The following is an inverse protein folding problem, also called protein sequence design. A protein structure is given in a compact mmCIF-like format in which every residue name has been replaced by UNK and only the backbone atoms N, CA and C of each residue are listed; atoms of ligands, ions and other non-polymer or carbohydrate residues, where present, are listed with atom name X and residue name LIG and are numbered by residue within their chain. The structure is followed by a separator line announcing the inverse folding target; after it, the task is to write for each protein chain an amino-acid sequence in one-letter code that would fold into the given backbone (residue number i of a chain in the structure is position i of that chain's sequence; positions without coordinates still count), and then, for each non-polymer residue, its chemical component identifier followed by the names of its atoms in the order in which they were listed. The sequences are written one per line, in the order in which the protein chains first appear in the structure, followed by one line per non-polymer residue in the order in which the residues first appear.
data_IF_821144574614
#
_entry.id   IF_821144574614
#
_cell.length_a   1.000
_cell.length_b   1.000
_cell.length_c   1.000
_cell.angle_alpha   90.00
_cell.angle_beta   90.00
_cell.angle_gamma   90.00
#
_symmetry.space_group_name_H-M   'P 1'
#
loop_
_entity.id
_entity.type
_entity.pdbx_description
1 polymer ?
2 non-polymer ?
3 water ?
#
# COMPACT_ATOMS: atom_id res chain seq x y z
N UNK A 31 36.23 13.46 -8.91
CA UNK A 31 37.20 12.33 -8.98
C UNK A 31 36.60 11.07 -8.31
N UNK A 32 36.41 11.13 -7.01
CA UNK A 32 35.62 10.09 -6.33
C UNK A 32 34.14 10.46 -6.51
N UNK A 33 33.84 11.76 -6.57
CA UNK A 33 32.52 12.27 -6.98
C UNK A 33 32.01 11.69 -8.31
N UNK A 34 32.92 11.57 -9.28
CA UNK A 34 32.66 11.00 -10.61
C UNK A 34 32.41 9.54 -10.57
N UNK A 35 33.21 8.83 -9.79
CA UNK A 35 33.01 7.41 -9.48
C UNK A 35 31.61 7.19 -8.83
N UNK A 36 31.20 8.02 -7.87
CA UNK A 36 29.85 7.93 -7.28
C UNK A 36 28.76 8.05 -8.36
N UNK A 37 28.84 9.12 -9.16
CA UNK A 37 27.83 9.32 -10.20
C UNK A 37 27.77 8.21 -11.18
N UNK A 38 28.93 7.73 -11.62
CA UNK A 38 28.95 6.62 -12.58
C UNK A 38 28.43 5.31 -11.98
N UNK A 39 28.71 5.03 -10.72
CA UNK A 39 28.12 3.83 -10.08
C UNK A 39 26.55 3.96 -10.00
N UNK A 40 26.06 5.11 -9.60
CA UNK A 40 24.63 5.33 -9.49
C UNK A 40 23.91 5.17 -10.85
N UNK A 41 24.48 5.82 -11.88
CA UNK A 41 23.98 5.72 -13.25
C UNK A 41 24.04 4.29 -13.76
N UNK A 42 25.16 3.60 -13.55
CA UNK A 42 25.25 2.19 -14.02
C UNK A 42 24.28 1.25 -13.30
N UNK A 43 24.17 1.43 -12.00
CA UNK A 43 23.29 0.55 -11.21
C UNK A 43 21.83 0.78 -11.61
N UNK A 44 21.50 2.05 -11.72
CA UNK A 44 20.19 2.44 -12.17
C UNK A 44 19.78 1.81 -13.49
N UNK A 45 20.67 1.84 -14.46
CA UNK A 45 20.40 1.23 -15.77
C UNK A 45 20.26 -0.25 -15.67
N UNK A 46 21.22 -0.92 -15.04
CA UNK A 46 21.21 -2.37 -15.06
C UNK A 46 20.14 -2.95 -14.18
N UNK A 47 19.96 -2.44 -12.98
CA UNK A 47 18.85 -2.94 -12.16
C UNK A 47 17.52 -2.56 -12.78
N UNK A 48 17.48 -1.42 -13.48
CA UNK A 48 16.29 -1.05 -14.21
C UNK A 48 15.82 -2.06 -15.22
N UNK A 49 16.77 -2.68 -15.89
CA UNK A 49 16.51 -3.69 -16.93
C UNK A 49 16.27 -5.09 -16.39
N UNK A 50 17.10 -5.55 -15.44
CA UNK A 50 17.06 -6.95 -15.03
C UNK A 50 16.61 -7.21 -13.60
N UNK A 51 16.48 -6.16 -12.80
CA UNK A 51 16.10 -6.31 -11.41
C UNK A 51 17.31 -6.36 -10.47
N UNK A 52 17.08 -5.84 -9.25
CA UNK A 52 18.06 -5.83 -8.17
C UNK A 52 18.77 -7.16 -7.98
N UNK A 53 17.98 -8.22 -7.85
CA UNK A 53 18.47 -9.56 -7.49
C UNK A 53 19.37 -10.17 -8.56
N UNK A 54 19.24 -9.70 -9.79
CA UNK A 54 19.88 -10.30 -10.97
C UNK A 54 21.19 -9.63 -11.36
N UNK A 55 21.59 -8.50 -10.76
CA UNK A 55 22.88 -7.88 -11.10
C UNK A 55 23.67 -7.67 -9.83
N UNK A 56 24.91 -8.19 -9.77
CA UNK A 56 25.79 -8.02 -8.62
C UNK A 56 26.64 -6.74 -8.70
N UNK A 57 27.22 -6.35 -7.57
CA UNK A 57 28.11 -5.18 -7.52
C UNK A 57 29.31 -5.29 -8.45
N UNK A 58 29.92 -6.51 -8.62
CA UNK A 58 31.04 -6.58 -9.60
C UNK A 58 30.68 -6.12 -11.01
N UNK A 59 29.58 -6.65 -11.54
CA UNK A 59 29.10 -6.23 -12.86
C UNK A 59 28.84 -4.71 -12.97
N UNK A 60 28.30 -4.12 -11.91
CA UNK A 60 28.04 -2.66 -11.91
C UNK A 60 29.34 -1.88 -11.89
N UNK A 61 30.29 -2.32 -11.08
CA UNK A 61 31.66 -1.69 -11.10
C UNK A 61 32.26 -1.67 -12.50
N UNK A 62 32.27 -2.84 -13.11
CA UNK A 62 32.79 -3.02 -14.46
C UNK A 62 32.05 -2.10 -15.44
N UNK A 63 30.72 -2.09 -15.43
CA UNK A 63 29.91 -1.22 -16.28
C UNK A 63 30.30 0.25 -16.13
N UNK A 64 30.51 0.68 -14.89
CA UNK A 64 30.97 2.01 -14.62
C UNK A 64 32.48 2.25 -14.83
N UNK A 65 33.26 1.21 -15.14
CA UNK A 65 34.71 1.38 -15.36
C UNK A 65 35.52 1.68 -14.12
N UNK A 66 35.14 1.16 -12.97
CA UNK A 66 35.83 1.48 -11.73
C UNK A 66 36.15 0.17 -11.03
N UNK A 67 37.03 0.26 -10.05
CA UNK A 67 37.49 -0.96 -9.40
C UNK A 67 36.52 -1.26 -8.27
N UNK A 68 36.57 -2.49 -7.78
CA UNK A 68 35.81 -2.89 -6.60
C UNK A 68 36.16 -2.00 -5.39
N UNK A 69 37.42 -1.61 -5.23
CA UNK A 69 37.82 -0.82 -4.07
C UNK A 69 37.28 0.60 -4.14
N UNK A 70 37.16 1.18 -5.33
CA UNK A 70 36.56 2.52 -5.48
C UNK A 70 35.08 2.46 -5.17
N UNK A 71 34.45 1.36 -5.59
CA UNK A 71 33.03 1.15 -5.33
C UNK A 71 32.71 1.00 -3.87
N UNK A 72 33.45 0.12 -3.19
CA UNK A 72 33.29 -0.09 -1.77
C UNK A 72 33.58 1.16 -0.95
N UNK A 73 34.47 2.03 -1.40
CA UNK A 73 34.72 3.34 -0.74
C UNK A 73 33.45 4.24 -0.76
N UNK A 74 32.69 4.18 -1.84
CA UNK A 74 31.48 5.01 -2.02
C UNK A 74 30.23 4.35 -1.36
N UNK A 75 30.16 3.03 -1.45
CA UNK A 75 29.02 2.27 -0.96
C UNK A 75 29.47 1.04 -0.22
N UNK A 76 29.19 1.01 1.07
CA UNK A 76 29.50 -0.14 1.93
C UNK A 76 28.95 -1.47 1.41
N UNK A 77 27.77 -1.45 0.82
CA UNK A 77 27.18 -2.67 0.26
C UNK A 77 26.20 -2.35 -0.84
N UNK A 78 25.65 -3.41 -1.41
CA UNK A 78 24.72 -3.36 -2.49
C UNK A 78 23.52 -2.50 -2.17
N UNK A 79 22.91 -2.76 -1.01
CA UNK A 79 21.70 -2.08 -0.59
C UNK A 79 21.90 -0.56 -0.41
N UNK A 80 23.08 -0.17 0.02
CA UNK A 80 23.44 1.24 0.14
C UNK A 80 23.41 1.92 -1.24
N UNK A 81 23.93 1.21 -2.24
CA UNK A 81 23.88 1.74 -3.63
C UNK A 81 22.44 1.85 -4.08
N UNK A 82 21.64 0.82 -3.78
CA UNK A 82 20.23 0.81 -4.16
C UNK A 82 19.45 1.98 -3.58
N UNK A 83 19.72 2.32 -2.33
CA UNK A 83 19.10 3.50 -1.68
C UNK A 83 19.36 4.80 -2.41
N UNK A 84 20.57 5.02 -2.85
CA UNK A 84 20.88 6.18 -3.71
C UNK A 84 20.23 6.08 -5.07
N UNK A 85 20.14 4.89 -5.64
CA UNK A 85 19.45 4.75 -6.91
C UNK A 85 17.97 5.15 -6.72
N UNK A 86 17.33 4.66 -5.69
CA UNK A 86 15.95 5.01 -5.40
C UNK A 86 15.75 6.52 -5.25
N UNK A 87 16.65 7.23 -4.57
CA UNK A 87 16.58 8.68 -4.45
C UNK A 87 16.53 9.35 -5.82
N UNK A 88 17.48 9.01 -6.71
CA UNK A 88 17.52 9.71 -8.01
C UNK A 88 16.31 9.34 -8.84
N UNK A 89 15.88 8.08 -8.79
CA UNK A 89 14.68 7.66 -9.55
C UNK A 89 13.41 8.34 -9.04
N UNK A 90 13.19 8.38 -7.73
CA UNK A 90 12.04 9.06 -7.19
C UNK A 90 12.05 10.56 -7.47
N UNK A 91 13.23 11.21 -7.43
CA UNK A 91 13.31 12.64 -7.83
C UNK A 91 12.90 12.83 -9.26
N UNK A 92 13.31 11.92 -10.13
CA UNK A 92 12.94 11.98 -11.53
C UNK A 92 11.48 11.66 -11.73
N UNK A 93 10.91 10.78 -10.92
CA UNK A 93 9.46 10.57 -10.96
C UNK A 93 8.71 11.89 -10.70
N UNK A 94 9.14 12.61 -9.63
CA UNK A 94 8.51 13.87 -9.23
C UNK A 94 8.68 14.99 -10.26
N UNK A 95 9.86 15.08 -10.87
CA UNK A 95 10.11 16.07 -11.90
C UNK A 95 9.32 15.73 -13.13
N UNK A 96 9.23 14.48 -13.51
CA UNK A 96 8.46 14.13 -14.70
C UNK A 96 6.94 14.35 -14.49
N UNK A 97 6.43 14.15 -13.27
CA UNK A 97 5.05 14.49 -12.94
C UNK A 97 4.76 15.98 -13.07
N UNK A 98 5.60 16.84 -12.48
CA UNK A 98 5.47 18.31 -12.63
C UNK A 98 5.48 18.76 -14.09
N UNK A 99 6.33 18.15 -14.90
CA UNK A 99 6.44 18.43 -16.34
C UNK A 99 5.16 18.05 -17.06
N UNK A 100 4.58 16.89 -16.74
CA UNK A 100 3.31 16.49 -17.36
C UNK A 100 2.09 17.35 -16.89
N UNK A 101 2.06 17.71 -15.63
CA UNK A 101 1.02 18.62 -15.15
C UNK A 101 1.18 20.02 -15.80
N UNK A 102 2.41 20.53 -15.90
CA UNK A 102 2.65 21.87 -16.55
C UNK A 102 2.30 21.87 -18.04
N UNK A 103 2.47 20.73 -18.70
CA UNK A 103 2.17 20.56 -20.12
C UNK A 103 0.72 20.24 -20.45
N UNK A 104 -0.07 19.84 -19.45
CA UNK A 104 -1.46 19.53 -19.66
C UNK A 104 -2.28 20.80 -19.97
N UNK A 105 -1.74 21.96 -19.62
CA UNK A 105 -2.46 23.24 -19.74
C UNK A 105 -3.59 23.39 -18.73
N UNK A 106 -3.49 22.69 -17.61
CA UNK A 106 -4.49 22.85 -16.54
C UNK A 106 -4.52 24.31 -16.04
N UNK A 107 -5.71 24.88 -16.04
CA UNK A 107 -5.95 26.26 -15.66
C UNK A 107 -6.61 26.36 -14.28
N UNK A 108 -7.04 25.22 -13.71
CA UNK A 108 -7.71 25.19 -12.40
C UNK A 108 -7.05 24.08 -11.59
N UNK A 109 -7.09 24.16 -10.25
CA UNK A 109 -6.65 23.08 -9.39
C UNK A 109 -7.29 21.70 -9.72
N UNK A 110 -8.59 21.68 -10.03
CA UNK A 110 -9.26 20.48 -10.40
C UNK A 110 -8.64 19.83 -11.60
N UNK A 111 -8.32 20.65 -12.62
CA UNK A 111 -7.75 20.12 -13.87
C UNK A 111 -6.35 19.55 -13.60
N UNK A 112 -5.66 20.13 -12.62
CA UNK A 112 -4.30 19.80 -12.26
C UNK A 112 -4.26 18.47 -11.53
N UNK A 113 -5.28 18.25 -10.69
CA UNK A 113 -5.50 16.96 -10.05
C UNK A 113 -5.79 15.90 -11.13
N UNK A 114 -6.67 16.18 -12.07
CA UNK A 114 -6.90 15.24 -13.17
C UNK A 114 -5.63 14.91 -13.95
N UNK A 115 -4.88 15.93 -14.34
CA UNK A 115 -3.64 15.71 -15.03
C UNK A 115 -2.56 14.96 -14.19
N UNK A 116 -2.47 15.25 -12.90
CA UNK A 116 -1.57 14.51 -12.01
C UNK A 116 -1.91 13.04 -11.90
N UNK A 117 -3.19 12.69 -11.87
CA UNK A 117 -3.58 11.27 -11.87
C UNK A 117 -3.07 10.60 -13.14
N UNK A 118 -3.36 11.19 -14.29
CA UNK A 118 -2.82 10.68 -15.60
C UNK A 118 -1.31 10.59 -15.63
N UNK A 119 -0.66 11.61 -15.10
CA UNK A 119 0.79 11.66 -15.12
C UNK A 119 1.36 10.48 -14.30
N UNK A 120 0.80 10.18 -13.12
CA UNK A 120 1.25 9.07 -12.32
C UNK A 120 1.05 7.73 -13.01
N UNK A 121 -0.09 7.51 -13.60
CA UNK A 121 -0.27 6.27 -14.35
C UNK A 121 0.74 6.17 -15.50
N UNK A 122 1.06 7.30 -16.12
CA UNK A 122 2.04 7.32 -17.20
C UNK A 122 3.45 7.07 -16.64
N UNK A 123 3.86 7.79 -15.61
CA UNK A 123 5.23 7.61 -15.08
C UNK A 123 5.44 6.24 -14.43
N UNK A 124 4.44 5.74 -13.70
CA UNK A 124 4.36 4.38 -13.14
C UNK A 124 4.62 3.27 -14.14
N UNK A 125 4.14 3.49 -15.38
CA UNK A 125 4.25 2.51 -16.47
C UNK A 125 5.60 2.47 -17.19
N UNK A 126 6.46 3.45 -16.97
CA UNK A 126 7.88 3.41 -17.42
C UNK A 126 8.52 2.12 -16.83
N UNK A 127 9.05 1.21 -17.66
CA UNK A 127 9.51 -0.12 -17.11
C UNK A 127 10.61 -0.04 -16.01
N UNK A 128 11.44 0.98 -16.02
CA UNK A 128 12.43 1.24 -14.98
C UNK A 128 11.77 1.67 -13.64
N UNK A 129 10.78 2.58 -13.70
CA UNK A 129 10.08 2.98 -12.50
C UNK A 129 9.38 1.75 -11.89
N UNK A 130 8.72 0.99 -12.76
CA UNK A 130 8.04 -0.22 -12.36
C UNK A 130 8.99 -1.18 -11.65
N UNK A 131 10.16 -1.43 -12.24
CA UNK A 131 11.07 -2.43 -11.70
C UNK A 131 11.68 -1.90 -10.41
N UNK A 132 12.18 -0.64 -10.38
CA UNK A 132 12.97 -0.21 -9.23
C UNK A 132 12.15 0.26 -8.10
N UNK A 133 11.03 0.95 -8.37
CA UNK A 133 10.23 1.54 -7.29
C UNK A 133 9.10 0.63 -6.84
N UNK A 134 8.35 0.11 -7.79
CA UNK A 134 7.18 -0.69 -7.47
C UNK A 134 7.55 -2.12 -7.05
N UNK A 135 8.55 -2.72 -7.69
CA UNK A 135 8.91 -4.11 -7.39
C UNK A 135 10.09 -4.28 -6.45
N UNK A 136 11.22 -3.61 -6.72
CA UNK A 136 12.44 -3.83 -5.96
C UNK A 136 12.51 -3.02 -4.65
N UNK A 137 12.05 -1.76 -4.66
CA UNK A 137 12.22 -0.97 -3.46
C UNK A 137 11.49 -1.47 -2.19
N UNK A 138 10.20 -1.87 -2.27
CA UNK A 138 9.55 -2.54 -1.10
C UNK A 138 10.38 -3.70 -0.50
N UNK A 139 10.95 -4.53 -1.36
CA UNK A 139 11.76 -5.66 -0.93
C UNK A 139 13.06 -5.25 -0.28
N UNK A 140 13.82 -4.41 -0.96
CA UNK A 140 15.21 -4.08 -0.54
C UNK A 140 15.26 -3.13 0.63
N UNK A 141 14.38 -2.13 0.62
CA UNK A 141 14.32 -1.16 1.70
C UNK A 141 13.56 -1.65 2.98
N UNK A 142 12.68 -2.64 2.83
CA UNK A 142 11.76 -3.04 3.90
C UNK A 142 10.61 -2.04 3.94
N UNK A 143 9.55 -2.42 4.66
CA UNK A 143 8.31 -1.67 4.61
C UNK A 143 8.48 -0.23 5.10
N UNK A 144 9.12 -0.06 6.26
CA UNK A 144 9.27 1.24 6.92
C UNK A 144 10.09 2.20 6.03
N UNK A 145 11.25 1.72 5.58
CA UNK A 145 12.14 2.44 4.68
C UNK A 145 11.47 2.86 3.35
N UNK A 146 10.77 1.93 2.71
CA UNK A 146 10.04 2.26 1.47
C UNK A 146 8.95 3.32 1.67
N UNK A 147 8.12 3.13 2.69
CA UNK A 147 7.06 4.12 3.03
C UNK A 147 7.62 5.49 3.29
N UNK A 148 8.73 5.53 4.04
CA UNK A 148 9.38 6.77 4.38
C UNK A 148 9.79 7.58 3.14
N UNK A 149 10.39 6.86 2.21
CA UNK A 149 10.80 7.44 0.93
C UNK A 149 9.57 7.89 0.08
N UNK A 150 8.62 6.99 -0.08
CA UNK A 150 7.37 7.32 -0.78
C UNK A 150 6.65 8.54 -0.18
N UNK A 151 6.62 8.59 1.14
CA UNK A 151 6.06 9.74 1.86
C UNK A 151 6.79 11.04 1.54
N UNK A 152 8.09 11.07 1.76
CA UNK A 152 8.91 12.26 1.56
C UNK A 152 8.75 12.79 0.14
N UNK A 153 8.62 11.92 -0.86
CA UNK A 153 8.51 12.42 -2.22
C UNK A 153 7.07 12.73 -2.66
N UNK A 154 6.07 12.03 -2.12
CA UNK A 154 4.69 12.19 -2.56
C UNK A 154 3.85 13.24 -1.82
N UNK A 155 4.05 13.28 -0.51
CA UNK A 155 3.06 13.91 0.36
C UNK A 155 2.90 15.43 0.08
N UNK A 156 4.06 16.07 -0.13
CA UNK A 156 4.15 17.50 -0.25
C UNK A 156 3.33 18.00 -1.40
N UNK A 157 3.52 17.36 -2.55
CA UNK A 157 2.84 17.74 -3.74
C UNK A 157 1.33 17.40 -3.67
N UNK A 158 0.98 16.25 -3.06
CA UNK A 158 -0.37 15.86 -2.87
C UNK A 158 -1.11 16.86 -1.99
N UNK A 159 -0.49 17.23 -0.86
CA UNK A 159 -1.08 18.24 0.01
C UNK A 159 -1.23 19.55 -0.72
N UNK A 160 -0.23 19.91 -1.50
CA UNK A 160 -0.31 21.16 -2.25
C UNK A 160 -1.52 21.20 -3.21
N UNK A 161 -1.71 20.17 -4.02
CA UNK A 161 -2.79 20.17 -4.99
C UNK A 161 -4.15 20.18 -4.29
N UNK A 162 -4.22 19.48 -3.16
CA UNK A 162 -5.43 19.49 -2.36
C UNK A 162 -5.69 20.88 -1.82
N UNK A 163 -4.66 21.52 -1.25
CA UNK A 163 -4.86 22.85 -0.60
C UNK A 163 -5.36 23.85 -1.66
N UNK A 164 -4.79 23.79 -2.85
CA UNK A 164 -5.23 24.62 -3.95
C UNK A 164 -6.66 24.35 -4.43
N UNK A 165 -7.07 23.11 -4.60
CA UNK A 165 -8.46 22.85 -4.95
C UNK A 165 -9.41 23.42 -3.86
N UNK A 166 -9.08 23.19 -2.59
CA UNK A 166 -9.88 23.74 -1.49
C UNK A 166 -9.99 25.26 -1.59
N UNK A 167 -8.86 25.96 -1.72
CA UNK A 167 -8.85 27.42 -1.77
C UNK A 167 -9.70 27.92 -2.93
N UNK A 168 -9.68 27.20 -4.04
CA UNK A 168 -10.51 27.55 -5.16
C UNK A 168 -12.03 27.21 -5.03
N UNK A 169 -12.44 26.64 -3.92
CA UNK A 169 -13.79 26.08 -3.77
C UNK A 169 -14.10 24.86 -4.65
N UNK A 170 -13.08 24.09 -5.09
CA UNK A 170 -13.32 22.93 -5.98
C UNK A 170 -13.28 21.60 -5.27
N UNK A 171 -13.04 21.66 -3.98
CA UNK A 171 -12.99 20.49 -3.17
C UNK A 171 -13.43 20.99 -1.84
N UNK A 172 -14.27 20.24 -1.17
CA UNK A 172 -14.78 20.68 0.12
C UNK A 172 -13.68 20.86 1.12
N UNK A 173 -13.78 21.92 1.89
CA UNK A 173 -12.93 22.19 3.05
C UNK A 173 -12.85 21.02 4.02
N UNK A 174 -11.63 20.61 4.31
CA UNK A 174 -11.37 19.44 5.16
C UNK A 174 -9.92 19.48 5.61
N UNK A 175 -9.59 18.65 6.60
CA UNK A 175 -8.18 18.46 6.92
C UNK A 175 -7.46 17.78 5.72
N UNK A 176 -6.30 18.33 5.38
CA UNK A 176 -5.56 17.99 4.20
C UNK A 176 -4.83 16.62 4.27
N UNK A 177 -4.25 16.31 5.43
CA UNK A 177 -3.40 15.17 5.59
C UNK A 177 -4.20 13.85 5.38
N UNK A 178 -5.35 13.66 6.02
CA UNK A 178 -6.09 12.42 5.80
C UNK A 178 -6.52 12.15 4.34
N UNK A 179 -6.99 13.18 3.65
CA UNK A 179 -7.36 13.03 2.28
C UNK A 179 -6.14 12.66 1.46
N UNK A 180 -5.04 13.33 1.76
CA UNK A 180 -3.80 13.12 1.02
C UNK A 180 -3.32 11.65 1.09
N UNK A 181 -3.41 11.12 2.27
CA UNK A 181 -2.94 9.81 2.62
C UNK A 181 -3.83 8.73 1.97
N UNK A 182 -5.15 8.92 1.99
CA UNK A 182 -6.06 8.01 1.32
C UNK A 182 -5.86 7.99 -0.18
N UNK A 183 -5.70 9.17 -0.77
CA UNK A 183 -5.44 9.28 -2.21
C UNK A 183 -4.12 8.63 -2.56
N UNK A 184 -3.10 8.89 -1.78
CA UNK A 184 -1.81 8.20 -1.96
C UNK A 184 -1.96 6.68 -1.90
N UNK A 185 -2.75 6.17 -0.97
CA UNK A 185 -2.94 4.75 -0.86
C UNK A 185 -3.67 4.19 -2.08
N UNK A 186 -4.69 4.91 -2.54
CA UNK A 186 -5.40 4.52 -3.72
C UNK A 186 -4.48 4.55 -4.98
N UNK A 187 -3.70 5.63 -5.11
CA UNK A 187 -2.81 5.79 -6.28
C UNK A 187 -1.64 4.80 -6.29
N UNK A 188 -1.03 4.56 -5.15
CA UNK A 188 0.04 3.54 -5.02
C UNK A 188 -0.49 2.15 -5.35
N UNK A 189 -1.67 1.84 -4.88
CA UNK A 189 -2.28 0.55 -5.16
C UNK A 189 -2.68 0.44 -6.63
N UNK A 190 -3.21 1.52 -7.21
CA UNK A 190 -3.50 1.51 -8.66
C UNK A 190 -2.26 1.06 -9.46
N UNK A 191 -1.15 1.73 -9.21
CA UNK A 191 0.11 1.41 -9.90
C UNK A 191 0.61 -0.01 -9.66
N UNK A 192 0.53 -0.50 -8.43
CA UNK A 192 0.89 -1.87 -8.13
C UNK A 192 0.05 -2.86 -8.93
N UNK A 193 -1.25 -2.62 -8.98
CA UNK A 193 -2.17 -3.51 -9.70
C UNK A 193 -1.80 -3.52 -11.17
N UNK A 194 -1.52 -2.37 -11.77
CA UNK A 194 -1.09 -2.35 -13.17
C UNK A 194 0.25 -3.09 -13.33
N UNK A 195 1.16 -2.88 -12.40
CA UNK A 195 2.50 -3.41 -12.54
C UNK A 195 2.55 -4.96 -12.59
N UNK A 196 1.61 -5.61 -11.89
CA UNK A 196 1.57 -7.07 -11.83
C UNK A 196 0.38 -7.71 -12.58
N UNK A 197 -0.38 -6.96 -13.34
CA UNK A 197 -1.57 -7.53 -14.00
C UNK A 197 -1.20 -8.32 -15.24
N UNK A 198 -2.06 -9.29 -15.56
CA UNK A 198 -1.90 -10.15 -16.74
C UNK A 198 -1.90 -9.35 -18.04
N UNK A 199 -2.88 -8.46 -18.17
CA UNK A 199 -2.95 -7.52 -19.31
C UNK A 199 -2.72 -6.06 -18.80
N UNK A 200 -1.45 -5.62 -18.71
CA UNK A 200 -1.15 -4.30 -18.15
C UNK A 200 -1.87 -3.19 -18.87
N UNK A 201 -1.97 -3.28 -20.18
CA UNK A 201 -2.62 -2.23 -20.98
C UNK A 201 -4.09 -2.05 -20.64
N UNK A 202 -4.81 -3.15 -20.49
CA UNK A 202 -6.21 -3.09 -20.11
C UNK A 202 -6.38 -2.62 -18.64
N UNK A 203 -5.52 -3.14 -17.74
CA UNK A 203 -5.52 -2.72 -16.35
C UNK A 203 -5.29 -1.19 -16.20
N UNK A 204 -4.34 -0.66 -16.96
CA UNK A 204 -4.07 0.77 -16.95
C UNK A 204 -5.28 1.58 -17.38
N UNK A 205 -5.92 1.18 -18.47
CA UNK A 205 -7.06 1.94 -19.02
C UNK A 205 -8.25 1.86 -18.03
N UNK A 206 -8.54 0.67 -17.53
CA UNK A 206 -9.68 0.49 -16.61
C UNK A 206 -9.44 1.13 -15.24
N UNK A 207 -8.19 1.10 -14.77
CA UNK A 207 -7.86 1.70 -13.50
C UNK A 207 -7.89 3.22 -13.61
N UNK A 208 -7.50 3.74 -14.77
CA UNK A 208 -7.56 5.18 -15.05
C UNK A 208 -9.01 5.66 -15.04
N UNK A 209 -9.90 4.91 -15.68
CA UNK A 209 -11.34 5.22 -15.67
C UNK A 209 -11.83 5.24 -14.23
N UNK A 210 -11.50 4.21 -13.45
CA UNK A 210 -11.93 4.15 -12.09
C UNK A 210 -11.45 5.37 -11.34
N UNK A 211 -10.17 5.71 -11.50
CA UNK A 211 -9.64 6.86 -10.72
C UNK A 211 -10.29 8.15 -11.15
N UNK A 212 -10.63 8.23 -12.44
CA UNK A 212 -11.26 9.44 -12.95
C UNK A 212 -12.66 9.64 -12.31
N UNK A 213 -13.45 8.59 -12.23
CA UNK A 213 -14.78 8.64 -11.59
C UNK A 213 -14.73 9.03 -10.13
N UNK A 214 -13.75 8.49 -9.45
CA UNK A 214 -13.56 8.68 -8.03
C UNK A 214 -13.17 10.15 -7.76
N UNK A 215 -12.25 10.66 -8.55
CA UNK A 215 -11.85 12.07 -8.60
C UNK A 215 -13.00 13.02 -8.95
N UNK A 216 -13.65 12.76 -10.07
CA UNK A 216 -14.83 13.54 -10.55
C UNK A 216 -16.03 13.54 -9.57
N UNK A 217 -16.11 12.53 -8.71
CA UNK A 217 -17.13 12.48 -7.67
C UNK A 217 -16.89 13.45 -6.54
N UNK A 218 -15.64 13.79 -6.28
CA UNK A 218 -15.28 14.72 -5.20
C UNK A 218 -14.99 16.13 -5.61
N UNK A 219 -14.63 16.34 -6.87
CA UNK A 219 -14.28 17.63 -7.39
C UNK A 219 -15.54 18.39 -7.85
N UNK A 220 -15.65 19.62 -7.37
CA UNK A 220 -16.66 20.55 -7.81
C UNK A 220 -16.05 21.34 -8.96
N UNK A 221 -16.13 20.76 -10.14
CA UNK A 221 -15.46 21.28 -11.33
C UNK A 221 -14.40 20.29 -11.81
N UNK B 31 -2.67 -34.09 16.41
CA UNK B 31 -1.40 -34.44 17.14
C UNK B 31 -0.31 -33.39 16.88
N UNK B 32 0.13 -33.33 15.63
CA UNK B 32 0.93 -32.23 15.14
C UNK B 32 -0.01 -31.00 14.96
N UNK B 33 -1.20 -31.29 14.44
CA UNK B 33 -2.30 -30.32 14.35
C UNK B 33 -2.57 -29.56 15.63
N UNK B 34 -2.57 -30.26 16.78
CA UNK B 34 -2.84 -29.69 18.11
C UNK B 34 -1.73 -28.77 18.58
N UNK B 35 -0.49 -29.23 18.37
CA UNK B 35 0.71 -28.43 18.58
C UNK B 35 0.68 -27.13 17.73
N UNK B 36 0.31 -27.24 16.45
CA UNK B 36 0.14 -26.05 15.59
C UNK B 36 -0.87 -25.10 16.15
N UNK B 37 -2.07 -25.57 16.49
CA UNK B 37 -3.13 -24.70 17.00
C UNK B 37 -2.69 -24.01 18.25
N UNK B 38 -2.06 -24.73 19.18
CA UNK B 38 -1.59 -24.13 20.40
C UNK B 38 -0.50 -23.06 20.15
N UNK B 39 0.42 -23.31 19.24
CA UNK B 39 1.42 -22.32 18.89
C UNK B 39 0.78 -21.06 18.25
N UNK B 40 -0.14 -21.24 17.34
CA UNK B 40 -0.83 -20.15 16.68
C UNK B 40 -1.59 -19.28 17.66
N UNK B 41 -2.36 -19.92 18.52
CA UNK B 41 -3.11 -19.25 19.59
C UNK B 41 -2.19 -18.49 20.52
N UNK B 42 -1.11 -19.14 20.97
CA UNK B 42 -0.16 -18.44 21.87
C UNK B 42 0.54 -17.24 21.21
N UNK B 43 0.97 -17.43 19.99
CA UNK B 43 1.68 -16.36 19.26
C UNK B 43 0.76 -15.20 19.01
N UNK B 44 -0.44 -15.52 18.58
CA UNK B 44 -1.46 -14.55 18.36
C UNK B 44 -1.73 -13.67 19.58
N UNK B 45 -1.83 -14.30 20.75
CA UNK B 45 -2.05 -13.56 21.99
C UNK B 45 -0.86 -12.68 22.32
N UNK B 46 0.31 -13.27 22.34
CA UNK B 46 1.48 -12.53 22.81
C UNK B 46 1.93 -11.44 21.84
N UNK B 47 1.98 -11.77 20.56
CA UNK B 47 2.31 -10.75 19.58
C UNK B 47 1.21 -9.70 19.53
N UNK B 48 -0.04 -10.12 19.75
CA UNK B 48 -1.16 -9.20 19.79
C UNK B 48 -0.96 -8.10 20.81
N UNK B 49 -0.41 -8.46 21.98
CA UNK B 49 -0.18 -7.52 23.08
C UNK B 49 1.10 -6.69 22.95
N UNK B 50 2.22 -7.33 22.59
CA UNK B 50 3.53 -6.66 22.65
C UNK B 50 4.23 -6.40 21.31
N UNK B 51 3.71 -6.98 20.23
CA UNK B 51 4.34 -6.86 18.93
C UNK B 51 5.25 -8.01 18.59
N UNK B 52 5.30 -8.34 17.30
CA UNK B 52 6.18 -9.33 16.71
C UNK B 52 7.60 -9.25 17.20
N UNK B 53 8.17 -8.05 17.12
CA UNK B 53 9.58 -7.81 17.44
C UNK B 53 9.95 -8.08 18.91
N UNK B 54 8.96 -8.00 19.79
CA UNK B 54 9.15 -8.06 21.23
C UNK B 54 9.00 -9.44 21.85
N UNK B 55 8.51 -10.44 21.12
CA UNK B 55 8.38 -11.77 21.75
C UNK B 55 9.08 -12.78 20.87
N UNK B 56 10.01 -13.51 21.47
CA UNK B 56 10.71 -14.63 20.83
C UNK B 56 9.95 -15.94 20.86
N UNK B 57 10.38 -16.85 20.00
CA UNK B 57 9.71 -18.15 19.86
C UNK B 57 9.77 -19.00 21.14
N UNK B 58 10.88 -18.93 21.91
CA UNK B 58 10.87 -19.72 23.19
C UNK B 58 9.73 -19.33 24.14
N UNK B 59 9.54 -18.04 24.37
CA UNK B 59 8.41 -17.57 25.18
C UNK B 59 7.04 -18.06 24.66
N UNK B 60 6.87 -18.05 23.33
CA UNK B 60 5.62 -18.54 22.73
C UNK B 60 5.45 -20.03 22.95
N UNK B 61 6.53 -20.79 22.79
CA UNK B 61 6.51 -22.25 23.04
C UNK B 61 6.04 -22.57 24.46
N UNK B 62 6.69 -21.91 25.41
CA UNK B 62 6.34 -22.07 26.81
C UNK B 62 4.88 -21.70 27.07
N UNK B 63 4.44 -20.56 26.59
CA UNK B 63 3.02 -20.15 26.71
C UNK B 63 2.04 -21.20 26.17
N UNK B 64 2.39 -21.79 25.03
CA UNK B 64 1.62 -22.89 24.46
C UNK B 64 1.83 -24.26 25.15
N UNK B 65 2.81 -24.39 26.03
CA UNK B 65 3.12 -25.70 26.63
C UNK B 65 3.70 -26.72 25.66
N UNK B 66 4.52 -26.29 24.70
CA UNK B 66 5.25 -27.26 23.89
C UNK B 66 6.75 -27.02 23.98
N UNK B 67 7.52 -27.99 23.56
CA UNK B 67 8.96 -27.87 23.61
C UNK B 67 9.47 -27.11 22.39
N UNK B 68 10.68 -26.56 22.48
CA UNK B 68 11.32 -25.93 21.33
C UNK B 68 11.44 -26.91 20.13
N UNK B 69 11.69 -28.20 20.41
CA UNK B 69 11.80 -29.21 19.37
C UNK B 69 10.51 -29.44 18.60
N UNK B 70 9.39 -29.43 19.32
CA UNK B 70 8.09 -29.67 18.71
C UNK B 70 7.71 -28.42 17.89
N UNK B 71 8.07 -27.25 18.39
CA UNK B 71 7.78 -26.00 17.70
C UNK B 71 8.56 -25.88 16.38
N UNK B 72 9.87 -26.14 16.43
CA UNK B 72 10.71 -26.09 15.26
C UNK B 72 10.32 -27.11 14.21
N UNK B 73 9.78 -28.26 14.62
CA UNK B 73 9.21 -29.24 13.68
C UNK B 73 8.04 -28.65 12.84
N UNK B 74 7.23 -27.82 13.47
CA UNK B 74 6.03 -27.24 12.86
C UNK B 74 6.32 -25.96 12.09
N UNK B 75 7.26 -25.18 12.62
CA UNK B 75 7.62 -23.89 12.04
C UNK B 75 9.13 -23.73 12.03
N UNK B 76 9.70 -23.71 10.84
CA UNK B 76 11.14 -23.51 10.65
C UNK B 76 11.67 -22.25 11.37
N UNK B 77 10.89 -21.19 11.39
CA UNK B 77 11.29 -19.96 12.01
C UNK B 77 10.07 -19.13 12.42
N UNK B 78 10.40 -18.00 13.01
CA UNK B 78 9.47 -17.08 13.56
C UNK B 78 8.48 -16.60 12.54
N UNK B 79 8.99 -16.19 11.39
CA UNK B 79 8.16 -15.63 10.34
C UNK B 79 7.13 -16.62 9.80
N UNK B 80 7.51 -17.89 9.77
CA UNK B 80 6.60 -18.95 9.33
C UNK B 80 5.40 -19.02 10.31
N UNK B 81 5.69 -18.91 11.61
CA UNK B 81 4.58 -18.91 12.60
C UNK B 81 3.69 -17.69 12.38
N UNK B 82 4.32 -16.53 12.14
CA UNK B 82 3.59 -15.29 11.89
C UNK B 82 2.64 -15.39 10.72
N UNK B 83 3.08 -16.01 9.64
CA UNK B 83 2.23 -16.24 8.45
C UNK B 83 0.95 -17.01 8.74
N UNK B 84 1.05 -18.07 9.55
CA UNK B 84 -0.15 -18.78 9.98
C UNK B 84 -0.99 -17.93 10.95
N UNK B 85 -0.36 -17.15 11.81
CA UNK B 85 -1.13 -16.25 12.69
C UNK B 85 -1.93 -15.28 11.84
N UNK B 86 -1.28 -14.67 10.84
CA UNK B 86 -2.01 -13.73 9.96
C UNK B 86 -3.19 -14.37 9.27
N UNK B 87 -3.07 -15.58 8.78
CA UNK B 87 -4.21 -16.30 8.19
C UNK B 87 -5.41 -16.37 9.16
N UNK B 88 -5.19 -16.78 10.41
CA UNK B 88 -6.30 -16.98 11.36
C UNK B 88 -6.89 -15.63 11.71
N UNK B 89 -6.03 -14.62 11.89
CA UNK B 89 -6.53 -13.28 12.25
C UNK B 89 -7.34 -12.67 11.10
N UNK B 90 -6.84 -12.75 9.87
CA UNK B 90 -7.56 -12.22 8.74
C UNK B 90 -8.88 -12.94 8.51
N UNK B 91 -8.94 -14.26 8.73
CA UNK B 91 -10.24 -14.97 8.63
C UNK B 91 -11.27 -14.42 9.60
N UNK B 92 -10.81 -14.15 10.83
CA UNK B 92 -11.67 -13.63 11.85
C UNK B 92 -12.05 -12.15 11.51
N UNK B 93 -11.12 -11.39 10.94
CA UNK B 93 -11.48 -10.06 10.43
C UNK B 93 -12.66 -10.11 9.44
N UNK B 94 -12.58 -11.02 8.47
CA UNK B 94 -13.63 -11.20 7.45
C UNK B 94 -14.97 -11.70 7.98
N UNK B 95 -14.93 -12.61 8.94
CA UNK B 95 -16.15 -13.08 9.60
C UNK B 95 -16.77 -11.95 10.41
N UNK B 96 -15.94 -11.19 11.12
CA UNK B 96 -16.50 -10.06 11.87
C UNK B 96 -17.11 -8.97 10.99
N UNK B 97 -16.50 -8.71 9.82
CA UNK B 97 -17.07 -7.78 8.86
C UNK B 97 -18.43 -8.21 8.33
N UNK B 98 -18.56 -9.47 7.90
CA UNK B 98 -19.85 -10.02 7.43
C UNK B 98 -20.98 -9.86 8.49
N UNK B 99 -20.62 -10.14 9.74
CA UNK B 99 -21.52 -10.04 10.88
C UNK B 99 -21.99 -8.60 11.09
N UNK B 100 -21.05 -7.64 11.01
CA UNK B 100 -21.42 -6.23 11.15
C UNK B 100 -22.25 -5.68 9.97
N UNK B 101 -21.93 -6.09 8.75
CA UNK B 101 -22.73 -5.68 7.60
C UNK B 101 -24.14 -6.27 7.69
N UNK B 102 -24.27 -7.55 8.08
CA UNK B 102 -25.61 -8.18 8.23
C UNK B 102 -26.46 -7.53 9.34
N UNK B 103 -25.80 -7.07 10.40
CA UNK B 103 -26.45 -6.42 11.54
C UNK B 103 -26.75 -4.91 11.38
N UNK B 104 -26.18 -4.29 10.35
CA UNK B 104 -26.24 -2.85 10.19
C UNK B 104 -27.64 -2.39 9.80
N UNK B 105 -28.47 -3.31 9.29
CA UNK B 105 -29.80 -2.98 8.82
C UNK B 105 -29.79 -2.21 7.51
N UNK B 106 -28.72 -2.34 6.73
CA UNK B 106 -28.66 -1.71 5.42
C UNK B 106 -29.76 -2.30 4.52
N UNK B 107 -30.53 -1.42 3.89
CA UNK B 107 -31.66 -1.82 3.05
C UNK B 107 -31.35 -1.74 1.53
N UNK B 108 -30.22 -1.13 1.18
CA UNK B 108 -29.80 -0.97 -0.21
C UNK B 108 -28.32 -1.35 -0.30
N UNK B 109 -27.84 -1.76 -1.47
CA UNK B 109 -26.39 -1.97 -1.66
C UNK B 109 -25.50 -0.78 -1.28
N UNK B 110 -25.95 0.44 -1.58
CA UNK B 110 -25.24 1.64 -1.21
C UNK B 110 -25.07 1.72 0.29
N UNK B 111 -26.13 1.43 1.03
CA UNK B 111 -26.07 1.47 2.52
C UNK B 111 -25.12 0.44 3.05
N UNK B 112 -25.02 -0.68 2.33
CA UNK B 112 -24.20 -1.83 2.71
C UNK B 112 -22.72 -1.51 2.53
N UNK B 113 -22.43 -0.81 1.46
CA UNK B 113 -21.08 -0.27 1.24
C UNK B 113 -20.72 0.73 2.36
N UNK B 114 -21.62 1.65 2.68
CA UNK B 114 -21.37 2.56 3.82
C UNK B 114 -21.15 1.84 5.12
N UNK B 115 -21.99 0.87 5.44
CA UNK B 115 -21.81 0.04 6.64
C UNK B 115 -20.52 -0.79 6.62
N UNK B 116 -20.13 -1.33 5.47
CA UNK B 116 -18.84 -2.04 5.37
C UNK B 116 -17.64 -1.16 5.68
N UNK B 117 -17.67 0.10 5.23
CA UNK B 117 -16.60 1.02 5.56
C UNK B 117 -16.52 1.22 7.08
N UNK B 118 -17.66 1.53 7.71
CA UNK B 118 -17.73 1.61 9.21
C UNK B 118 -17.28 0.34 9.91
N UNK B 119 -17.68 -0.81 9.39
CA UNK B 119 -17.29 -2.07 9.98
C UNK B 119 -15.74 -2.23 9.97
N UNK B 120 -15.08 -1.89 8.86
CA UNK B 120 -13.63 -1.94 8.78
C UNK B 120 -12.96 -0.98 9.70
N UNK B 121 -13.42 0.25 9.78
CA UNK B 121 -12.84 1.18 10.77
C UNK B 121 -13.05 0.63 12.18
N UNK B 122 -14.17 -0.04 12.45
CA UNK B 122 -14.39 -0.65 13.76
C UNK B 122 -13.47 -1.85 13.95
N UNK B 123 -13.43 -2.81 13.01
CA UNK B 123 -12.59 -4.01 13.28
C UNK B 123 -11.10 -3.73 13.24
N UNK B 124 -10.67 -2.85 12.36
CA UNK B 124 -9.27 -2.39 12.31
C UNK B 124 -8.81 -1.67 13.58
N UNK B 125 -9.73 -1.06 14.35
CA UNK B 125 -9.40 -0.42 15.65
C UNK B 125 -9.25 -1.35 16.85
N UNK B 126 -9.68 -2.60 16.71
CA UNK B 126 -9.36 -3.69 17.70
C UNK B 126 -7.83 -3.75 17.89
N UNK B 127 -7.32 -3.58 19.13
CA UNK B 127 -5.84 -3.44 19.32
C UNK B 127 -5.00 -4.63 18.78
N UNK B 128 -5.54 -5.84 18.81
CA UNK B 128 -4.89 -7.00 18.18
C UNK B 128 -4.81 -6.91 16.62
N UNK B 129 -5.91 -6.54 15.99
CA UNK B 129 -5.92 -6.37 14.54
C UNK B 129 -4.92 -5.27 14.17
N UNK B 130 -4.96 -4.17 14.92
CA UNK B 130 -4.04 -3.06 14.75
C UNK B 130 -2.60 -3.48 14.84
N UNK B 131 -2.26 -4.24 15.86
CA UNK B 131 -0.87 -4.62 16.04
C UNK B 131 -0.45 -5.65 14.99
N UNK B 132 -1.24 -6.69 14.77
CA UNK B 132 -0.77 -7.80 13.93
C UNK B 132 -0.91 -7.53 12.45
N UNK B 133 -2.00 -6.90 12.05
CA UNK B 133 -2.30 -6.70 10.63
C UNK B 133 -1.79 -5.35 10.13
N UNK B 134 -2.13 -4.29 10.85
CA UNK B 134 -1.79 -2.94 10.42
C UNK B 134 -0.34 -2.57 10.68
N UNK B 135 0.25 -3.01 11.79
CA UNK B 135 1.66 -2.67 12.11
C UNK B 135 2.66 -3.76 11.74
N UNK B 136 2.44 -5.01 12.17
CA UNK B 136 3.46 -6.06 12.03
C UNK B 136 3.42 -6.75 10.65
N UNK B 137 2.26 -7.01 10.08
CA UNK B 137 2.21 -7.73 8.81
C UNK B 137 2.89 -7.02 7.61
N UNK B 138 2.69 -5.71 7.37
CA UNK B 138 3.48 -5.04 6.31
C UNK B 138 5.02 -5.18 6.52
N UNK B 139 5.52 -5.15 7.74
CA UNK B 139 6.96 -5.33 8.00
C UNK B 139 7.42 -6.76 7.69
N UNK B 140 6.74 -7.73 8.30
CA UNK B 140 7.18 -9.14 8.24
C UNK B 140 6.95 -9.79 6.85
N UNK B 141 5.81 -9.50 6.24
CA UNK B 141 5.46 -10.01 4.91
C UNK B 141 5.94 -9.21 3.70
N UNK B 142 6.44 -8.01 3.90
CA UNK B 142 6.68 -7.06 2.77
C UNK B 142 5.42 -6.47 2.17
N UNK B 143 5.55 -5.46 1.33
CA UNK B 143 4.39 -4.86 0.68
C UNK B 143 3.60 -5.85 -0.19
N UNK B 144 4.32 -6.63 -1.01
CA UNK B 144 3.71 -7.60 -1.94
C UNK B 144 2.99 -8.69 -1.14
N UNK B 145 3.68 -9.27 -0.16
CA UNK B 145 3.07 -10.27 0.75
C UNK B 145 1.85 -9.78 1.52
N UNK B 146 1.89 -8.56 2.04
CA UNK B 146 0.72 -7.94 2.69
C UNK B 146 -0.48 -7.79 1.76
N UNK B 147 -0.26 -7.20 0.59
CA UNK B 147 -1.30 -7.08 -0.47
C UNK B 147 -1.88 -8.43 -0.84
N UNK B 148 -1.04 -9.43 -1.00
CA UNK B 148 -1.49 -10.82 -1.36
C UNK B 148 -2.49 -11.36 -0.33
N UNK B 149 -2.15 -11.16 0.94
CA UNK B 149 -3.02 -11.57 2.03
C UNK B 149 -4.34 -10.78 2.03
N UNK B 150 -4.21 -9.46 2.02
CA UNK B 150 -5.34 -8.58 1.88
C UNK B 150 -6.25 -8.90 0.69
N UNK B 151 -5.64 -9.17 -0.45
CA UNK B 151 -6.37 -9.55 -1.65
C UNK B 151 -7.17 -10.83 -1.47
N UNK B 152 -6.49 -11.92 -1.09
CA UNK B 152 -7.15 -13.20 -0.93
C UNK B 152 -8.31 -13.13 0.06
N UNK B 153 -8.21 -12.31 1.10
CA UNK B 153 -9.32 -12.26 2.08
C UNK B 153 -10.39 -11.26 1.74
N UNK B 154 -10.01 -10.14 1.12
CA UNK B 154 -10.91 -8.98 0.98
C UNK B 154 -11.62 -8.89 -0.34
N UNK B 155 -10.99 -9.38 -1.40
CA UNK B 155 -11.48 -9.11 -2.74
C UNK B 155 -12.89 -9.60 -3.00
N UNK B 156 -13.20 -10.80 -2.54
CA UNK B 156 -14.48 -11.46 -2.81
C UNK B 156 -15.64 -10.64 -2.32
N UNK B 157 -15.55 -10.21 -1.07
CA UNK B 157 -16.58 -9.40 -0.46
C UNK B 157 -16.68 -7.99 -1.11
N UNK B 158 -15.54 -7.40 -1.43
CA UNK B 158 -15.46 -6.12 -2.10
C UNK B 158 -16.10 -6.19 -3.48
N UNK B 159 -15.77 -7.22 -4.24
CA UNK B 159 -16.38 -7.41 -5.55
C UNK B 159 -17.86 -7.62 -5.41
N UNK B 160 -18.27 -8.40 -4.42
CA UNK B 160 -19.67 -8.64 -4.20
C UNK B 160 -20.45 -7.35 -3.94
N UNK B 161 -19.98 -6.49 -3.04
CA UNK B 161 -20.72 -5.30 -2.70
C UNK B 161 -20.80 -4.36 -3.89
N UNK B 162 -19.70 -4.29 -4.65
CA UNK B 162 -19.68 -3.51 -5.87
C UNK B 162 -20.74 -4.07 -6.85
N UNK B 163 -20.74 -5.39 -7.06
CA UNK B 163 -21.62 -5.99 -8.09
C UNK B 163 -23.08 -5.69 -7.74
N UNK B 164 -23.41 -5.81 -6.48
CA UNK B 164 -24.74 -5.46 -6.00
C UNK B 164 -25.14 -3.99 -6.14
N UNK B 165 -24.27 -3.05 -5.80
CA UNK B 165 -24.60 -1.66 -6.07
C UNK B 165 -24.84 -1.41 -7.59
N UNK B 166 -23.99 -1.97 -8.44
CA UNK B 166 -24.18 -1.86 -9.88
C UNK B 166 -25.55 -2.40 -10.31
N UNK B 167 -25.88 -3.63 -9.89
CA UNK B 167 -27.13 -4.26 -10.29
C UNK B 167 -28.33 -3.44 -9.85
N UNK B 168 -28.22 -2.79 -8.71
CA UNK B 168 -29.27 -1.90 -8.24
C UNK B 168 -29.32 -0.52 -8.90
N UNK B 169 -28.47 -0.24 -9.88
CA UNK B 169 -28.32 1.09 -10.43
C UNK B 169 -27.75 2.16 -9.49
N UNK B 170 -26.99 1.78 -8.45
CA UNK B 170 -26.47 2.78 -7.48
C UNK B 170 -25.01 3.10 -7.68
N UNK B 171 -24.41 2.46 -8.67
CA UNK B 171 -23.02 2.68 -8.93
C UNK B 171 -22.93 2.42 -10.41
N UNK B 172 -22.22 3.28 -11.12
CA UNK B 172 -22.14 3.14 -12.56
C UNK B 172 -21.53 1.79 -12.94
N UNK B 173 -22.09 1.20 -13.98
CA UNK B 173 -21.53 0.03 -14.66
C UNK B 173 -20.04 0.15 -14.99
N UNK B 174 -19.27 -0.81 -14.51
CA UNK B 174 -17.84 -0.85 -14.74
C UNK B 174 -17.32 -2.27 -14.59
N UNK B 175 -16.07 -2.50 -15.03
CA UNK B 175 -15.34 -3.66 -14.56
C UNK B 175 -15.12 -3.56 -13.02
N UNK B 176 -15.41 -4.67 -12.36
CA UNK B 176 -15.43 -4.75 -10.91
C UNK B 176 -14.04 -4.80 -10.24
N UNK B 177 -13.09 -5.48 -10.87
CA UNK B 177 -11.81 -5.80 -10.27
C UNK B 177 -10.98 -4.53 -10.03
N UNK B 178 -10.82 -3.65 -11.04
CA UNK B 178 -10.02 -2.45 -10.77
C UNK B 178 -10.57 -1.52 -9.66
N UNK B 179 -11.88 -1.34 -9.62
CA UNK B 179 -12.47 -0.53 -8.58
C UNK B 179 -12.24 -1.16 -7.26
N UNK B 180 -12.40 -2.46 -7.21
CA UNK B 180 -12.23 -3.22 -5.96
C UNK B 180 -10.84 -3.05 -5.35
N UNK B 181 -9.86 -3.11 -6.23
CA UNK B 181 -8.43 -3.06 -5.93
C UNK B 181 -8.07 -1.65 -5.37
N UNK B 182 -8.54 -0.61 -6.06
CA UNK B 182 -8.33 0.77 -5.61
C UNK B 182 -8.98 1.02 -4.24
N UNK B 183 -10.22 0.57 -4.07
CA UNK B 183 -10.94 0.75 -2.79
C UNK B 183 -10.23 0.03 -1.68
N UNK B 184 -9.81 -1.20 -1.93
CA UNK B 184 -9.01 -1.92 -0.94
C UNK B 184 -7.74 -1.16 -0.55
N UNK B 185 -7.06 -0.58 -1.54
CA UNK B 185 -5.85 0.15 -1.25
C UNK B 185 -6.14 1.40 -0.44
N UNK B 186 -7.22 2.10 -0.78
CA UNK B 186 -7.61 3.26 -0.04
C UNK B 186 -8.00 2.91 1.41
N UNK B 187 -8.77 1.82 1.57
CA UNK B 187 -9.21 1.39 2.91
C UNK B 187 -8.10 0.87 3.80
N UNK B 188 -7.19 0.08 3.23
CA UNK B 188 -6.02 -0.40 3.97
C UNK B 188 -5.13 0.79 4.41
N UNK B 189 -4.95 1.75 3.53
CA UNK B 189 -4.17 2.92 3.89
C UNK B 189 -4.90 3.79 4.95
N UNK B 190 -6.21 3.95 4.82
CA UNK B 190 -6.98 4.66 5.85
C UNK B 190 -6.71 4.09 7.24
N UNK B 191 -6.86 2.77 7.36
CA UNK B 191 -6.63 2.09 8.63
C UNK B 191 -5.22 2.23 9.15
N UNK B 192 -4.22 2.13 8.28
CA UNK B 192 -2.85 2.34 8.70
C UNK B 192 -2.64 3.75 9.24
N UNK B 193 -3.21 4.74 8.57
CA UNK B 193 -3.05 6.13 9.00
C UNK B 193 -3.65 6.29 10.40
N UNK B 194 -4.83 5.72 10.65
CA UNK B 194 -5.39 5.76 12.00
C UNK B 194 -4.48 5.02 13.00
N UNK B 195 -3.97 3.87 12.59
CA UNK B 195 -3.19 3.04 13.47
C UNK B 195 -1.93 3.69 14.02
N UNK B 196 -1.31 4.57 13.24
CA UNK B 196 -0.06 5.22 13.63
C UNK B 196 -0.19 6.72 13.95
N UNK B 197 -1.40 7.26 14.00
CA UNK B 197 -1.54 8.69 14.24
C UNK B 197 -1.37 9.03 15.73
N UNK B 198 -0.91 10.26 15.97
CA UNK B 198 -0.68 10.76 17.33
C UNK B 198 -2.00 10.90 18.07
N UNK B 199 -3.04 11.41 17.40
CA UNK B 199 -4.41 11.41 17.95
C UNK B 199 -5.35 10.47 17.19
N UNK B 200 -5.36 9.17 17.59
CA UNK B 200 -6.17 8.17 16.89
C UNK B 200 -7.61 8.54 16.77
N UNK B 201 -8.18 9.12 17.81
CA UNK B 201 -9.60 9.48 17.84
C UNK B 201 -9.97 10.51 16.77
N UNK B 202 -9.13 11.54 16.64
CA UNK B 202 -9.36 12.56 15.64
C UNK B 202 -9.08 11.99 14.21
N UNK B 203 -8.00 11.22 14.06
CA UNK B 203 -7.68 10.56 12.79
C UNK B 203 -8.83 9.66 12.29
N UNK B 204 -9.40 8.88 13.19
CA UNK B 204 -10.52 8.02 12.83
C UNK B 204 -11.72 8.82 12.35
N UNK B 205 -12.07 9.90 13.04
CA UNK B 205 -13.22 10.72 12.65
C UNK B 205 -12.99 11.42 11.30
N UNK B 206 -11.82 12.02 11.15
CA UNK B 206 -11.49 12.75 9.91
C UNK B 206 -11.32 11.79 8.71
N UNK B 207 -10.76 10.61 8.96
CA UNK B 207 -10.58 9.63 7.91
C UNK B 207 -11.88 9.03 7.51
N UNK B 208 -12.79 8.85 8.45
CA UNK B 208 -14.16 8.37 8.16
C UNK B 208 -14.88 9.35 7.25
N UNK B 209 -14.79 10.64 7.55
CA UNK B 209 -15.38 11.69 6.70
C UNK B 209 -14.78 11.59 5.31
N UNK B 210 -13.46 11.52 5.21
CA UNK B 210 -12.81 11.37 3.91
C UNK B 210 -13.38 10.20 3.18
N UNK B 211 -13.46 9.04 3.84
CA UNK B 211 -13.92 7.82 3.15
C UNK B 211 -15.35 7.96 2.72
N UNK B 212 -16.14 8.67 3.54
CA UNK B 212 -17.56 8.91 3.24
C UNK B 212 -17.70 9.69 1.92
N UNK B 213 -16.96 10.79 1.78
CA UNK B 213 -17.02 11.65 0.59
C UNK B 213 -16.62 10.94 -0.66
N UNK B 214 -15.59 10.11 -0.52
CA UNK B 214 -15.04 9.38 -1.64
C UNK B 214 -16.02 8.31 -2.13
N UNK B 215 -16.58 7.59 -1.18
CA UNK B 215 -17.68 6.64 -1.41
C UNK B 215 -18.94 7.30 -2.01
N UNK B 216 -19.45 8.32 -1.34
CA UNK B 216 -20.64 9.08 -1.77
C UNK B 216 -20.47 9.77 -3.15
N UNK B 217 -19.21 10.03 -3.56
CA UNK B 217 -18.95 10.59 -4.87
C UNK B 217 -19.12 9.61 -6.00
N UNK B 218 -19.01 8.31 -5.74
CA UNK B 218 -19.31 7.29 -6.78
C UNK B 218 -20.67 6.64 -6.69
N UNK B 219 -21.29 6.71 -5.53
CA UNK B 219 -22.61 6.19 -5.29
C UNK B 219 -23.72 7.16 -5.72
N UNK B 220 -24.65 6.63 -6.50
CA UNK B 220 -25.75 7.43 -7.07
C UNK B 220 -26.90 7.64 -6.09
N UNK B 221 -27.69 8.66 -6.40
CA UNK B 221 -28.83 9.08 -5.60
C UNK B 221 -28.61 10.49 -5.09
X LIG C 1 -0.24 12.03 -7.09
X LIG C 1 -1.51 12.82 -7.00
X LIG C 1 -3.88 14.25 -6.79
X LIG C 1 -2.43 12.80 -8.04
X LIG C 1 4.83 8.28 -5.87
X LIG C 1 4.54 6.99 -5.19
X LIG C 1 5.83 6.30 -4.85
X LIG C 1 5.62 4.88 -4.35
X LIG C 1 2.34 8.45 -6.14
X LIG C 1 1.45 9.57 -5.63
X LIG C 1 6.00 8.67 -6.04
X LIG C 1 6.84 4.54 -3.91
X LIG C 1 4.72 4.76 -3.36
X LIG C 1 5.25 4.13 -5.37
X LIG C 1 3.72 8.92 -6.36
X LIG C 1 3.89 10.11 -7.23
X LIG C 1 2.99 11.26 -6.74
X LIG C 1 1.59 10.79 -6.49
X LIG C 1 0.68 11.87 -5.93
X LIG C 1 0.13 11.33 -8.08
X LIG C 1 1.07 10.50 -7.78
X LIG C 1 -3.62 13.50 -7.92
X LIG C 1 -2.95 14.26 -5.77
X LIG C 1 -1.75 13.55 -5.87
X LIG D 1 -14.39 -3.25 2.45
X LIG D 1 -15.32 -2.56 1.54
X LIG D 1 -16.90 -1.20 -0.17
X LIG D 1 -15.47 -3.03 0.25
X LIG D 1 -9.39 -6.00 5.07
X LIG D 1 -7.98 -5.60 4.78
X LIG D 1 -7.15 -6.68 5.45
X LIG D 1 -5.69 -6.36 5.38
X LIG D 1 -11.67 -5.42 5.34
X LIG D 1 -12.55 -5.70 4.13
X LIG D 1 -9.56 -7.11 5.60
X LIG D 1 -5.06 -7.51 5.58
X LIG D 1 -5.35 -5.89 4.20
X LIG D 1 -5.48 -5.38 6.26
X LIG D 1 -10.37 -5.14 4.81
X LIG D 1 -10.34 -3.87 4.08
X LIG D 1 -11.25 -4.01 2.87
X LIG D 1 -12.66 -4.42 3.31
X LIG D 1 -13.67 -4.51 2.18
X LIG D 1 -14.07 -2.73 3.53
X LIG D 1 -13.18 -3.38 4.11
X LIG D 1 -16.29 -2.35 -0.61
X LIG D 1 -16.71 -0.71 1.14
X LIG D 1 -15.92 -1.39 2.00
#
# INVERSE_FOLDING_TARGET
MGSSHHHHHHSSGLVPRGSHMEIKRRTQEERSAATREALITGARKLWGLRGYAEVGTPEIATEAGVTRGAMYHQFADKAALFRDVVEVVEQDVMARMATLVAASGAATPADAIRAAVDAWLEVSGDPEVRQLILLDAPVVLGWAGFRDVAQRYSLGMTEQLITEAIRAGQLARQPVRPLAQVLIGALDEAAMFIATADDPKRARRETRQVLRRLIDGMLNG
MGSSHHHHHHSSGLVPRGSHMEIKRRTQEERSAATREALITGARKLWGLRGYAEVGTPEIATEAGVTRGAMYHQFADKAALFRDVVEVVEQDVMARMATLVAASGAATPADAIRAAVDAWLEVSGDPEVRQLILLDAPVVLGWAGFRDVAQRYSLGMTEQLITEAIRAGQLARQPVRPLAQVLIGALDEAAMFIATADDPKRARRETRQVLRRLIDGMLNG
69Y C1 C2 C5 C6 C11 C12 C13 C14 C15 C16 O1 F2 F1 F N1 C10 C9 C C8 N O C7 C4 C3
69Y C1 C2 C5 C6 C11 C12 C13 C14 C15 C16 O1 F2 F1 F N1 C10 C9 C C8 N O C7 C4 C3
#
